data_IF_972684545452
#
_entry.id   IF_972684545452
#
_cell.length_a   1.000
_cell.length_b   1.000
_cell.length_c   1.000
_cell.angle_alpha   90.00
_cell.angle_beta   90.00
_cell.angle_gamma   90.00
#
_symmetry.space_group_name_H-M   'P 1'
#
loop_
_entity.id
_entity.type
_entity.pdbx_description
1 polymer ?
#
# COMPACT_ATOMS: atom_id res chain seq x y z
N UNK A 1 2.42 10.73 0.87
CA UNK A 1 2.17 9.76 0.45
C UNK A 1 2.60 9.41 -1.74
N UNK A 2 3.33 8.65 -1.92
CA UNK A 2 3.90 8.13 -2.79
C UNK A 2 3.43 6.56 -3.29
N UNK A 3 2.73 6.45 -4.66
CA UNK A 3 2.71 5.44 -5.11
C UNK A 3 3.28 4.57 -6.46
N UNK A 4 4.55 4.23 -6.39
CA UNK A 4 5.06 3.35 -7.61
C UNK A 4 3.89 2.56 -8.03
N UNK A 5 3.12 2.42 -8.92
CA UNK A 5 2.02 1.61 -9.13
C UNK A 5 2.05 0.75 -10.67
N UNK A 6 1.37 -0.47 -10.71
CA UNK A 6 1.18 -1.04 -11.76
C UNK A 6 0.29 -0.54 -12.83
N UNK A 7 0.67 -0.45 -13.85
CA UNK A 7 -0.71 -0.38 -15.02
C UNK A 7 -1.68 -0.74 -14.55
N UNK A 8 -2.87 -0.36 -15.08
CA UNK A 8 -4.16 -0.69 -15.46
C UNK A 8 -5.22 -0.09 -16.32
N UNK A 9 -6.10 -0.88 -16.55
CA UNK A 9 -6.93 -0.81 -17.55
C UNK A 9 -7.16 0.31 -17.86
N UNK A 10 -6.89 1.96 -17.27
CA UNK A 10 -7.32 2.95 -17.26
C UNK A 10 -6.40 3.60 -18.17
N UNK A 11 -5.06 2.99 -18.36
CA UNK A 11 -4.01 3.56 -19.34
C UNK A 11 -4.12 2.60 -20.88
N UNK A 12 -3.72 3.65 -22.01
CA UNK A 12 -3.51 2.99 -22.74
C UNK A 12 -2.51 1.97 -23.05
N UNK A 13 -2.25 1.00 -23.75
CA UNK A 13 -1.49 -0.19 -23.91
C UNK A 13 -0.57 0.61 -24.91
N UNK A 14 -1.08 0.97 -26.49
CA UNK A 14 -0.12 1.87 -27.10
C UNK A 14 -0.62 2.80 -26.85
N UNK A 15 0.01 4.03 -27.80
CA UNK A 15 -0.50 5.64 -27.25
C UNK A 15 -1.31 5.71 -27.98
N UNK A 16 -2.68 6.71 -27.47
CA UNK A 16 -3.58 6.90 -28.02
C UNK A 16 -4.66 8.03 -27.53
N UNK A 17 -5.62 8.61 -27.54
CA UNK A 17 -5.78 9.82 -26.67
C UNK A 17 -6.92 9.22 -25.40
N UNK A 18 -6.75 10.18 -24.64
CA UNK A 18 -7.19 10.00 -22.79
C UNK A 18 -7.28 11.09 -22.51
N UNK A 19 -8.47 11.09 -21.72
CA UNK A 19 -8.97 12.61 -20.94
C UNK A 19 -7.56 13.16 -19.87
N UNK A 20 -7.14 11.78 -19.98
CA UNK A 20 -5.85 12.44 -18.92
C UNK A 20 -4.31 12.19 -19.80
N UNK A 21 -4.03 13.33 -20.84
CA UNK A 21 -3.01 12.80 -21.77
C UNK A 21 -1.62 11.97 -21.48
N UNK A 22 -1.13 12.08 -20.14
CA UNK A 22 -0.16 11.00 -20.05
C UNK A 22 -0.29 9.34 -19.60
N UNK A 23 -1.70 9.44 -19.30
CA UNK A 23 -2.26 8.18 -19.32
C UNK A 23 -2.85 7.43 -20.74
N UNK A 24 -3.01 8.55 -21.57
CA UNK A 24 -2.63 8.06 -23.37
C UNK A 24 -1.53 7.54 -23.98
N UNK A 25 -0.36 7.69 -22.96
CA UNK A 25 1.03 6.96 -23.20
C UNK A 25 1.37 5.60 -23.30
N UNK A 26 2.00 4.70 -24.11
CA UNK A 26 1.99 3.39 -24.03
C UNK A 26 2.28 3.12 -22.31
N UNK A 27 1.42 1.84 -21.67
CA UNK A 27 1.85 1.85 -20.35
C UNK A 27 2.90 0.60 -20.31
N UNK A 28 3.06 0.09 -21.86
CA UNK A 28 4.04 -1.42 -21.00
C UNK A 28 5.73 -0.83 -21.46
N UNK A 29 5.73 0.45 -21.54
CA UNK A 29 7.12 1.53 -22.17
C UNK A 29 7.19 2.39 -21.20
N UNK A 30 6.43 2.67 -20.53
CA UNK A 30 6.55 4.39 -20.20
C UNK A 30 6.43 4.13 -18.16
N UNK A 31 7.10 4.59 -17.49
CA UNK A 31 7.06 5.56 -16.37
C UNK A 31 5.74 6.91 -16.36
N UNK A 32 4.47 6.79 -16.09
CA UNK A 32 3.31 7.69 -16.17
C UNK A 32 3.00 8.46 -14.63
N UNK A 33 3.80 9.41 -14.66
CA UNK A 33 3.41 10.34 -12.97
C UNK A 33 1.51 10.90 -13.43
N UNK A 34 0.95 10.63 -12.25
CA UNK A 34 -0.68 10.79 -12.44
C UNK A 34 -1.06 11.07 -11.47
N UNK A 35 -2.31 11.27 -11.28
CA UNK A 35 -2.97 11.48 -9.81
C UNK A 35 -3.66 10.26 -9.37
N UNK A 36 -3.51 10.22 -8.00
CA UNK A 36 -3.81 9.00 -7.18
C UNK A 36 -5.07 9.77 -6.20
N UNK A 37 -6.15 8.37 -6.19
CA UNK A 37 -7.81 8.79 -5.34
C UNK A 37 -6.96 8.55 -3.93
N UNK A 38 -5.65 8.07 -3.63
CA UNK A 38 -5.60 7.37 -2.26
C UNK A 38 -5.53 8.63 -1.10
N UNK A 39 -4.88 9.94 -1.22
CA UNK A 39 -4.95 10.62 -0.88
C UNK A 39 -6.70 11.11 -0.08
N UNK A 40 -7.37 11.11 -0.93
CA UNK A 40 -8.85 11.38 -0.43
C UNK A 40 -9.46 10.22 0.16
N UNK A 41 -9.26 9.05 0.07
CA UNK A 41 -10.12 7.65 0.76
C UNK A 41 -8.96 7.75 2.32
N UNK A 42 -7.96 8.07 2.10
CA UNK A 42 -7.46 8.28 3.87
C UNK A 42 -7.99 9.11 4.59
N UNK A 43 -8.43 10.58 4.24
CA UNK A 43 -8.72 11.62 4.76
C UNK A 43 -10.47 11.49 5.14
N UNK A 44 -10.98 10.46 4.25
CA UNK A 44 -12.28 9.85 4.37
C UNK A 44 -12.39 9.25 5.89
N UNK A 45 -11.62 8.44 6.30
CA UNK A 45 -11.07 7.37 7.08
C UNK A 45 -10.55 8.15 8.10
N UNK A 46 -9.26 8.70 8.05
CA UNK A 46 -8.55 9.58 9.06
C UNK A 46 -9.10 11.36 8.97
N UNK A 47 -10.09 11.82 8.98
CA UNK A 47 -10.42 13.31 9.30
C UNK A 47 -9.11 13.99 9.32
N UNK A 48 -9.07 14.18 10.57
CA UNK A 48 -7.35 14.81 11.32
C UNK A 48 -6.21 14.87 9.89
N UNK A 49 -6.23 13.81 9.23
CA UNK A 49 -5.15 14.24 8.04
C UNK A 49 -5.92 14.92 7.03
N UNK A 50 -6.96 15.46 7.28
CA UNK A 50 -7.15 17.00 6.15
C UNK A 50 -6.37 18.21 6.00
N UNK A 51 -6.32 18.16 4.91
CA UNK A 51 -5.23 19.55 4.64
C UNK A 51 -3.50 18.99 5.10
N UNK A 52 -3.23 17.91 5.45
CA UNK A 52 -1.97 17.51 6.01
C UNK A 52 -1.31 16.48 4.93
N UNK A 53 -1.85 15.55 4.20
CA UNK A 53 -1.62 14.71 3.52
C UNK A 53 -1.55 15.33 1.57
N UNK A 54 -0.27 15.09 0.99
CA UNK A 54 -0.29 14.98 -0.58
C UNK A 54 -0.61 13.88 -0.76
N UNK A 55 -0.73 13.04 -1.75
CA UNK A 55 -0.52 12.37 -2.66
C UNK A 55 -0.44 12.39 -4.36
N UNK A 56 0.25 11.54 -4.95
CA UNK A 56 0.49 11.25 -5.97
C UNK A 56 0.81 10.14 -6.91
N UNK A 57 1.02 9.60 -7.75
CA UNK A 57 1.21 7.78 -8.75
C UNK A 57 2.47 8.16 -9.27
N UNK A 58 2.94 7.48 -9.42
CA UNK A 58 4.09 6.88 -10.65
C UNK A 58 3.27 5.44 -11.28
N UNK A 59 3.15 5.33 -12.45
CA UNK A 59 2.72 4.32 -12.93
C UNK A 59 4.10 3.68 -13.89
N UNK A 60 4.38 2.50 -13.29
CA UNK A 60 5.50 1.76 -14.20
C UNK A 60 5.03 0.89 -15.19
N UNK A 61 5.68 0.30 -15.93
CA UNK A 61 5.36 -1.54 -16.93
C UNK A 61 5.74 -2.57 -15.82
N UNK A 62 5.29 -2.59 -14.90
CA UNK A 62 4.37 -3.90 -14.06
C UNK A 62 3.31 -4.17 -14.19
N UNK A 63 2.60 -5.23 -14.37
CA UNK A 63 1.62 -5.60 -14.78
C UNK A 63 0.22 -6.31 -13.08
N UNK A 64 1.11 -6.48 -11.83
CA UNK A 64 0.53 -6.20 -10.90
C UNK A 64 1.58 -6.24 -9.88
N UNK A 65 0.79 -5.75 -8.20
CA UNK A 65 1.82 -5.30 -7.47
C UNK A 65 2.31 -3.96 -7.48
N UNK A 66 2.06 -3.66 -5.92
CA UNK A 66 2.48 -1.74 -6.05
C UNK A 66 3.46 -1.46 -5.01
N UNK A 67 3.87 -0.11 -4.59
CA UNK A 67 4.23 0.31 -3.63
C UNK A 67 3.94 1.25 -3.56
N UNK A 68 3.47 1.34 -1.86
CA UNK A 68 2.77 2.89 -1.47
C UNK A 68 4.72 3.65 -0.22
N UNK A 69 4.81 4.56 -0.58
CA UNK A 69 5.90 5.08 -0.26
C UNK A 69 5.43 6.49 0.88
N UNK A 70 5.23 5.94 2.02
CA UNK A 70 4.74 7.02 3.32
C UNK A 70 5.86 7.71 3.44
N UNK A 71 5.94 8.63 3.77
CA UNK A 71 7.12 9.52 4.53
C UNK A 71 6.14 10.37 5.47
N UNK A 72 6.37 10.43 6.53
CA UNK A 72 5.47 10.97 7.80
C UNK A 72 6.82 11.81 8.44
N UNK A 73 6.31 12.69 9.30
CA UNK A 73 6.86 13.64 10.34
C UNK A 73 5.92 13.27 11.57
N UNK A 74 6.66 12.84 12.50
CA UNK A 74 5.71 12.43 13.63
C UNK A 74 5.79 12.88 15.23
N UNK A 75 5.53 13.56 15.87
CA UNK A 75 5.12 13.76 17.36
C UNK A 75 6.38 13.25 17.74
N UNK A 76 6.08 11.98 18.48
CA UNK A 76 7.06 11.33 19.11
C UNK A 76 8.61 10.87 18.39
N UNK A 77 9.56 11.07 18.73
CA UNK A 77 10.63 10.66 18.36
C UNK A 77 10.35 8.65 18.04
N UNK A 78 11.41 8.12 17.67
CA UNK A 78 11.14 6.61 17.05
C UNK A 78 12.50 6.06 16.76
N UNK A 79 12.49 4.46 16.76
CA UNK A 79 13.38 4.11 15.88
C UNK A 79 13.17 2.79 14.74
N UNK A 80 14.06 2.35 14.05
CA UNK A 80 13.62 1.59 13.14
C UNK A 80 13.39 0.41 13.87
N UNK A 81 13.49 -0.07 14.90
CA UNK A 81 13.57 -1.48 15.76
C UNK A 81 12.10 -1.07 16.22
N UNK A 82 11.47 -0.35 17.17
CA UNK A 82 10.60 0.55 17.62
C UNK A 82 9.47 0.46 16.79
N UNK A 83 9.72 0.99 15.76
CA UNK A 83 8.65 1.20 14.22
C UNK A 83 8.15 -0.59 13.93
N UNK A 84 9.38 -1.17 13.82
CA UNK A 84 9.04 -2.60 13.13
C UNK A 84 8.65 -3.36 14.62
N UNK A 85 8.57 -3.36 15.68
CA UNK A 85 8.23 -4.15 16.85
C UNK A 85 6.48 -3.63 16.39
N UNK A 86 6.21 -2.25 16.83
CA UNK A 86 4.86 -2.02 16.44
C UNK A 86 4.06 -2.38 15.73
N UNK A 87 4.67 -2.59 14.01
CA UNK A 87 4.06 -2.86 13.18
C UNK A 87 3.80 -4.15 13.25
N UNK A 88 5.08 -5.32 13.78
CA UNK A 88 4.83 -6.87 13.98
C UNK A 88 3.48 -7.13 14.77
N UNK A 89 3.60 -6.21 16.02
CA UNK A 89 2.62 -6.51 16.70
C UNK A 89 1.56 -6.47 16.46
N UNK A 90 1.13 -5.60 15.60
CA UNK A 90 -0.34 -5.24 14.97
C UNK A 90 -0.90 -6.16 14.14
N UNK A 91 -0.10 -6.51 13.19
CA UNK A 91 0.44 -7.91 12.12
C UNK A 91 -0.27 -9.12 12.98
N UNK A 92 0.23 -9.57 14.20
CA UNK A 92 0.13 -10.82 14.65
C UNK A 92 -0.92 -10.57 15.78
N UNK A 93 -0.76 -9.94 16.26
CA UNK A 93 -1.60 -9.99 17.86
C UNK A 93 -2.51 -8.90 17.92
N UNK A 94 -2.11 -7.93 17.10
CA UNK A 94 -3.48 -6.57 16.94
C UNK A 94 -4.60 -7.00 16.24
N UNK A 95 -5.01 -5.35 16.13
CA UNK A 95 -6.83 -5.95 15.35
C UNK A 95 -6.24 -5.48 13.92
N UNK A 96 -5.17 -5.32 13.37
CA UNK A 96 -4.73 -5.37 12.03
C UNK A 96 -4.42 -6.80 11.56
N UNK A 97 -4.61 -7.94 12.04
CA UNK A 97 -4.12 -9.23 11.62
C UNK A 97 -4.90 -9.81 10.55
N UNK A 98 -4.56 -10.04 8.95
CA UNK A 98 -4.90 -10.46 8.34
C UNK A 98 -5.36 -9.50 7.63
N UNK A 99 -4.78 -8.50 8.23
CA UNK A 99 -4.77 -7.01 6.94
C UNK A 99 -3.62 -6.42 6.60
N UNK A 100 -2.68 -6.59 7.89
CA UNK A 100 -1.43 -6.51 7.37
C UNK A 100 -0.31 -7.96 7.40
N UNK A 101 0.61 -8.01 6.94
CA UNK A 101 1.61 -8.64 6.39
C UNK A 101 3.07 -8.11 6.87
N UNK A 102 3.86 -8.85 7.61
CA UNK A 102 5.12 -8.51 8.45
C UNK A 102 6.22 -9.27 7.63
N UNK A 103 6.92 -8.49 6.60
CA UNK A 103 8.21 -9.08 5.98
C UNK A 103 9.38 -8.97 6.63
N UNK A 104 10.55 -9.94 6.22
CA UNK A 104 11.68 -9.55 6.59
C UNK A 104 12.60 -10.04 6.05
N UNK A 105 12.09 -10.43 4.95
CA UNK A 105 12.79 -10.90 3.62
C UNK A 105 13.93 -9.59 2.95
N UNK A 106 14.77 -9.40 2.93
CA UNK A 106 15.77 -8.45 2.08
C UNK A 106 15.68 -8.59 1.21
N UNK A 107 15.43 -9.46 0.29
CA UNK A 107 15.41 -9.67 -1.04
C UNK A 107 13.88 -9.62 -1.91
N UNK A 108 12.99 -9.10 -1.14
CA UNK A 108 11.58 -8.93 -1.31
C UNK A 108 11.64 -8.18 -2.57
N UNK A 109 10.53 -8.53 -3.83
CA UNK A 109 10.15 -7.59 -4.72
C UNK A 109 9.09 -8.01 -4.73
N UNK A 110 8.60 -6.84 -5.78
CA UNK A 110 6.56 -7.19 -6.06
C UNK A 110 6.62 -8.36 -6.30
N UNK A 111 7.21 -9.26 -7.29
CA UNK A 111 6.86 -10.27 -7.47
C UNK A 111 6.48 -11.46 -6.66
N UNK A 112 7.05 -11.16 -5.39
CA UNK A 112 7.05 -12.40 -4.35
C UNK A 112 5.30 -11.62 -3.38
N UNK A 113 4.75 -10.62 -3.94
CA UNK A 113 3.60 -10.31 -3.14
C UNK A 113 2.33 -10.67 -3.86
N UNK A 114 2.41 -11.39 -5.45
CA UNK A 114 1.69 -11.42 -6.18
C UNK A 114 0.79 -12.60 -5.34
N UNK A 115 -0.52 -12.29 -5.17
CA UNK A 115 -1.38 -13.65 -4.43
C UNK A 115 -1.64 -13.08 -2.98
N UNK A 116 -1.03 -12.10 -2.74
CA UNK A 116 -0.64 -11.80 -0.99
C UNK A 116 -2.39 -11.16 -0.27
N UNK A 117 -2.55 -11.93 0.65
CA UNK A 117 -4.47 -11.58 0.73
C UNK A 117 -3.96 -10.72 1.91
N UNK A 118 -3.42 -9.73 2.13
CA UNK A 118 -3.26 -9.06 2.85
C UNK A 118 -3.02 -7.64 2.04
N UNK A 119 -3.79 -6.72 2.25
CA UNK A 119 -3.90 -5.13 2.06
C UNK A 119 -2.94 -4.35 2.10
N UNK A 120 -1.72 -4.44 2.96
CA UNK A 120 -0.68 -4.45 3.37
C UNK A 120 0.65 -4.59 3.66
N UNK A 121 1.59 -5.25 2.46
CA UNK A 121 2.75 -5.90 2.85
C UNK A 121 3.57 -4.71 3.78
N UNK A 122 4.15 -5.21 5.18
CA UNK A 122 4.86 -4.06 5.56
C UNK A 122 6.50 -4.67 4.93
N UNK A 123 7.01 -4.12 4.63
CA UNK A 123 8.68 -4.05 4.18
C UNK A 123 9.47 -3.44 5.57
N UNK A 124 9.97 -4.11 6.01
CA UNK A 124 10.41 -3.98 7.57
C UNK A 124 11.82 -4.05 7.27
N UNK A 125 12.58 -4.04 6.11
CA UNK A 125 13.87 -3.96 5.95
C UNK A 125 14.30 -3.04 5.38
N UNK A 126 13.56 -2.42 4.55
CA UNK A 126 13.16 -1.17 3.78
C UNK A 126 13.11 0.21 4.23
N UNK A 127 12.41 0.20 5.65
CA UNK A 127 11.77 1.46 6.40
C UNK A 127 12.76 2.09 6.89
N UNK A 128 12.80 3.09 7.10
CA UNK A 128 13.64 4.12 7.32
C UNK A 128 13.70 4.92 8.25
N UNK A 129 14.05 5.42 9.35
CA UNK A 129 14.33 6.46 10.47
C UNK A 129 15.28 7.14 10.90
N UNK A 130 14.82 8.77 10.77
CA UNK A 130 16.11 9.41 10.51
C UNK A 130 16.89 9.31 12.06
N UNK A 131 17.81 10.34 12.04
CA UNK A 131 18.53 10.55 13.24
C UNK A 131 18.17 10.80 14.71
N UNK A 132 17.02 11.51 14.56
CA UNK A 132 16.02 12.74 15.43
C UNK A 132 14.87 11.72 15.90
N UNK A 133 14.48 10.35 14.88
CA UNK A 133 13.52 9.70 15.13
C UNK A 133 12.26 10.31 14.85
N UNK A 134 12.19 11.05 14.38
CA UNK A 134 11.04 12.24 13.22
C UNK A 134 10.44 12.08 12.73
N UNK A 135 11.38 11.81 11.54
CA UNK A 135 11.22 11.15 9.92
C UNK A 135 11.05 9.94 9.77
N UNK A 136 9.98 9.49 9.07
CA UNK A 136 10.04 8.07 8.76
C UNK A 136 9.81 7.92 7.34
N UNK A 137 10.00 7.26 7.21
CA UNK A 137 10.03 6.33 6.11
C UNK A 137 9.45 4.74 5.71
N UNK A 138 8.34 4.76 5.18
CA UNK A 138 7.45 3.54 5.36
C UNK A 138 7.42 2.67 3.86
N UNK A 139 7.68 1.65 3.44
CA UNK A 139 6.84 1.08 2.26
C UNK A 139 6.43 -0.18 2.66
N UNK A 140 5.36 0.00 2.01
CA UNK A 140 4.43 -0.89 2.12
C UNK A 140 3.76 -1.76 0.31
N UNK A 141 4.02 -2.26 -0.16
CA UNK A 141 3.46 -3.51 -0.98
C UNK A 141 2.24 -3.67 -0.85
N UNK A 142 1.53 -3.75 -2.09
CA UNK A 142 -0.11 -3.98 -2.30
C UNK A 142 -0.26 -5.07 -3.36
N UNK A 143 -0.73 -6.48 -3.35
CA UNK A 143 -1.47 -6.82 -4.73
C UNK A 143 -2.56 -6.09 -4.98
N UNK A 144 -2.85 -5.28 -5.86
CA UNK A 144 -4.30 -4.76 -6.39
C UNK A 144 -4.99 -5.06 -6.43
N UNK A 145 -5.18 -6.29 -7.34
CA UNK A 145 -6.47 -7.22 -7.53
C UNK A 145 -6.84 -7.89 -6.38
N UNK A 146 -6.09 -8.91 -5.48
CA UNK A 146 -5.99 -10.12 -5.22
C UNK A 146 -6.20 -9.45 -3.24
N UNK A 147 -5.28 -8.61 -2.87
CA UNK A 147 -5.78 -7.64 -1.64
C UNK A 147 -6.86 -7.18 -1.37
N UNK A 148 -6.98 -6.42 -2.34
CA UNK A 148 -8.61 -5.89 -2.12
C UNK A 148 -9.58 -6.88 -2.47
N UNK A 149 -9.69 -7.54 -2.75
CA UNK A 149 -10.82 -8.71 -2.92
C UNK A 149 -11.10 -9.28 -2.20
N UNK A 150 -10.24 -9.88 -1.20
CA UNK A 150 -9.76 -10.74 -0.43
C UNK A 150 -10.28 -9.79 1.35
N UNK A 151 -10.15 -8.49 1.43
CA UNK A 151 -11.07 -7.28 2.09
C UNK A 151 -12.13 -7.22 2.16
N UNK A 152 -12.93 -7.49 0.49
CA UNK A 152 -14.35 -7.32 0.26
C UNK A 152 -15.02 -8.66 0.80
N UNK A 153 -14.45 -9.69 0.86
CA UNK A 153 -14.93 -10.52 1.06
C UNK A 153 -14.56 -10.88 2.64
N UNK A 154 -13.72 -10.33 3.37
CA UNK A 154 -13.69 -10.32 4.83
C UNK A 154 -14.72 -9.44 5.34
N UNK A 155 -14.81 -8.20 5.25
CA UNK A 155 -16.05 -7.33 5.34
C UNK A 155 -17.72 -7.96 5.06
N UNK A 156 -17.61 -8.54 3.90
CA UNK A 156 -19.22 -9.52 3.50
C UNK A 156 -19.22 -10.41 4.63
N UNK A 157 -18.30 -11.12 5.19
CA UNK A 157 -18.41 -12.38 6.02
C UNK A 157 -18.26 -11.49 7.42
N UNK A 158 -17.60 -9.96 7.89
CA UNK A 158 -18.01 -9.46 8.92
C UNK A 158 -19.48 -8.92 9.13
N UNK A 159 -20.24 -8.23 8.37
CA UNK A 159 -21.36 -7.95 8.17
C UNK A 159 -22.55 -9.02 7.97
N UNK A 160 -22.37 -10.35 7.47
CA UNK A 160 -23.07 -11.41 7.28
C UNK A 160 -23.07 -11.98 8.67
N UNK A 161 -22.15 -11.79 9.70
CA UNK A 161 -22.40 -12.46 11.03
C UNK A 161 -21.61 -14.15 10.99
N UNK A 162 -20.51 -14.03 9.77
CA UNK A 162 -20.58 -15.93 9.45
C UNK A 162 -19.05 -15.65 10.16
N UNK A 163 -19.43 -16.75 11.54
CA UNK A 163 -18.51 -17.67 12.27
C UNK A 163 -17.36 -18.23 11.26
N UNK A 164 -16.11 -18.29 11.08
CA UNK A 164 -15.34 -19.14 10.82
C UNK A 164 -15.10 -20.31 12.08
N UNK A 165 -15.89 -21.14 11.50
CA UNK A 165 -15.55 -22.53 12.45
C UNK A 165 -14.19 -22.91 12.34
N UNK A 166 -12.73 -23.06 13.21
CA UNK A 166 -11.81 -23.30 12.89
C UNK A 166 -11.63 -24.74 13.66
N UNK A 167 -11.82 -25.75 12.89
CA UNK A 167 -11.56 -28.01 13.12
C UNK A 167 -10.17 -27.39 13.29
N UNK A 168 -9.57 -28.00 14.55
CA UNK A 168 -8.34 -28.09 14.69
C UNK A 168 -8.27 -29.78 14.04
#
# INVERSE_FOLDING_TARGET
LETVHSYTNDQNLLDNMHKKPRRGRSAAINMVITSTGAGKAVTKVIPSLEGKLTANAVRVPTANVSLAIMRLNINKSTSVENLNNLVREEAINGSLVNQIDYQIDPDLVSTDIVGNPCCSVFDSKASIVTKDGKDIVIYVWYDNEFGYTKQVIRLAKQISKVRRLTYY
#
